data_IF_890956570325
#
_entry.id   IF_890956570325
#
_cell.length_a   1.000
_cell.length_b   1.000
_cell.length_c   1.000
_cell.angle_alpha   90.00
_cell.angle_beta   90.00
_cell.angle_gamma   90.00
#
_symmetry.space_group_name_H-M   'P 1'
#
loop_
_entity.id
_entity.type
_entity.pdbx_description
1 polymer ?
#
# COMPACT_ATOMS: atom_id res chain seq x y z
N UNK A 1 -10.24 11.85 5.21
CA UNK A 1 -10.86 11.22 5.96
C UNK A 1 -9.90 9.96 7.04
N UNK A 2 -9.88 10.45 8.58
CA UNK A 2 -8.64 9.31 9.20
C UNK A 2 -9.14 7.83 9.39
N UNK A 3 -8.42 7.20 9.88
CA UNK A 3 -8.40 5.75 10.22
C UNK A 3 -9.35 5.55 10.53
N UNK A 4 -10.20 6.03 11.46
CA UNK A 4 -11.39 6.16 12.71
C UNK A 4 -12.23 7.22 12.16
N UNK A 5 -13.02 7.55 11.89
CA UNK A 5 -13.78 8.72 11.49
C UNK A 5 -15.57 8.55 11.78
N UNK A 6 -15.98 9.29 12.55
CA UNK A 6 -17.17 9.65 12.42
C UNK A 6 -18.15 10.29 11.51
N UNK A 7 -19.10 9.18 10.95
CA UNK A 7 -19.93 9.20 9.41
C UNK A 7 -21.00 9.64 9.60
N UNK A 8 -21.95 9.42 8.57
CA UNK A 8 -22.96 9.61 8.95
C UNK A 8 -24.25 8.43 7.70
N UNK A 9 -24.84 7.70 8.09
CA UNK A 9 -25.36 7.01 7.26
C UNK A 9 -26.45 7.90 6.26
N UNK A 10 -25.93 7.29 4.99
CA UNK A 10 -26.14 7.93 3.83
C UNK A 10 -27.45 7.14 3.35
N UNK A 11 -27.14 5.95 3.09
CA UNK A 11 -28.30 4.83 1.98
C UNK A 11 -28.27 3.47 3.21
N UNK A 12 -29.31 2.83 3.36
CA UNK A 12 -29.59 1.47 3.48
C UNK A 12 -30.39 0.82 2.68
N UNK A 13 -29.30 -0.25 2.33
CA UNK A 13 -30.16 -0.77 0.80
C UNK A 13 -30.62 -2.21 1.37
N UNK A 14 -31.57 -3.20 0.93
CA UNK A 14 -31.30 -4.62 1.27
C UNK A 14 -30.86 -5.28 0.42
N UNK A 15 -30.31 -6.30 0.91
CA UNK A 15 -29.28 -7.76 0.19
C UNK A 15 -30.26 -8.33 -0.36
N UNK A 16 -29.68 -9.10 -1.62
CA UNK A 16 -31.10 -10.35 -2.24
C UNK A 16 -29.89 -11.63 -2.11
N UNK A 17 -30.34 -12.57 -2.00
CA UNK A 17 -29.70 -14.23 -2.31
C UNK A 17 -30.14 -14.31 -3.73
N UNK A 18 -29.81 -14.62 -4.55
CA UNK A 18 -31.12 -15.15 -6.01
C UNK A 18 -31.99 -13.77 -6.26
N UNK A 19 -33.12 -14.52 -6.25
CA UNK A 19 -34.55 -13.60 -5.94
C UNK A 19 -34.75 -13.03 -4.76
N UNK A 20 -34.44 -14.15 -3.65
CA UNK A 20 -34.90 -13.48 -2.07
C UNK A 20 -34.04 -12.44 -1.51
N UNK A 21 -34.64 -11.18 -0.63
CA UNK A 21 -34.42 -10.67 0.00
C UNK A 21 -33.68 -11.59 1.56
N UNK A 22 -32.52 -10.65 1.50
CA UNK A 22 -31.71 -11.35 3.14
C UNK A 22 -32.75 -10.95 4.10
N UNK A 23 -32.65 -11.56 4.92
CA UNK A 23 -33.71 -11.06 6.40
C UNK A 23 -32.64 -10.33 6.99
N UNK A 24 -31.45 -10.76 7.33
CA UNK A 24 -30.87 -10.60 9.13
C UNK A 24 -29.91 -9.47 8.39
N UNK A 25 -29.44 -9.26 7.46
CA UNK A 25 -28.20 -8.15 7.10
C UNK A 25 -29.17 -7.15 5.63
N UNK A 26 -28.37 -6.06 5.70
CA UNK A 26 -28.49 -4.78 4.76
C UNK A 26 -26.82 -4.52 4.52
N UNK A 27 -27.32 -3.26 3.71
CA UNK A 27 -25.81 -2.58 2.61
C UNK A 27 -25.96 -1.01 3.41
N UNK A 28 -24.69 -0.87 3.60
CA UNK A 28 -24.85 0.75 4.31
C UNK A 28 -23.88 1.28 3.36
N UNK A 29 -24.02 2.47 3.41
CA UNK A 29 -23.62 3.50 2.62
C UNK A 29 -23.37 4.61 3.01
N UNK A 30 -22.27 5.41 3.41
CA UNK A 30 -22.03 6.60 3.78
C UNK A 30 -21.94 8.11 3.26
N UNK A 31 -22.03 8.80 4.10
CA UNK A 31 -22.04 10.19 3.62
C UNK A 31 -20.48 10.16 2.80
N UNK A 32 -19.46 10.09 4.19
CA UNK A 32 -18.19 11.11 3.94
C UNK A 32 -17.31 9.82 2.32
N UNK A 33 -17.99 8.46 2.83
CA UNK A 33 -16.65 7.42 1.81
C UNK A 33 -17.65 6.41 0.88
N UNK A 34 -17.30 6.34 0.19
CA UNK A 34 -18.00 5.08 -0.93
C UNK A 34 -17.67 3.94 -0.71
N UNK A 35 -17.85 3.07 0.61
CA UNK A 35 -17.29 2.07 0.41
C UNK A 35 -19.17 0.80 1.11
N UNK A 36 -18.79 -0.22 0.40
CA UNK A 36 -20.05 -0.69 0.12
C UNK A 36 -19.84 -1.59 2.09
N UNK A 37 -20.69 -1.73 2.89
CA UNK A 37 -20.61 -2.07 4.10
C UNK A 37 -21.83 -2.57 5.01
N UNK A 38 -21.57 -4.24 4.97
CA UNK A 38 -22.76 -4.79 5.56
C UNK A 38 -22.14 -5.05 6.62
N UNK A 39 -23.98 -4.67 7.50
CA UNK A 39 -24.09 -5.02 8.71
C UNK A 39 -25.91 -5.82 9.04
N UNK A 40 -25.52 -5.95 10.05
CA UNK A 40 -27.16 -6.53 10.38
C UNK A 40 -28.05 -5.29 10.70
N UNK A 41 -29.35 -5.90 9.92
CA UNK A 41 -30.15 -5.27 9.37
C UNK A 41 -31.33 -4.34 10.81
N UNK A 42 -31.71 -3.37 10.91
CA UNK A 42 -32.02 -2.69 11.20
C UNK A 42 -31.14 -2.43 12.63
N UNK A 43 -30.01 -2.22 12.22
CA UNK A 43 -28.76 -1.45 13.71
C UNK A 43 -29.01 -0.03 13.05
N UNK A 44 -28.73 0.81 11.77
CA UNK A 44 -28.71 1.59 11.18
C UNK A 44 -29.31 2.52 10.57
N UNK A 45 -30.14 3.79 10.59
CA UNK A 45 -31.27 4.41 9.52
C UNK A 45 -30.47 5.58 9.22
N UNK A 46 -31.52 5.96 8.03
CA UNK A 46 -30.22 6.92 7.11
C UNK A 46 -30.30 8.37 8.24
N UNK A 47 -29.56 8.89 7.97
CA UNK A 47 -28.99 10.31 8.74
C UNK A 47 -27.84 10.46 10.04
N UNK A 48 -28.41 8.63 10.76
CA UNK A 48 -27.84 8.15 11.78
C UNK A 48 -26.08 8.64 11.89
N UNK A 49 -25.58 8.52 13.31
CA UNK A 49 -23.69 8.55 13.24
C UNK A 49 -23.22 7.16 13.51
N UNK A 50 -22.43 7.16 13.00
CA UNK A 50 -21.47 5.96 13.34
C UNK A 50 -20.03 6.48 13.40
N UNK A 51 -19.49 5.12 13.65
CA UNK A 51 -18.19 5.00 13.90
C UNK A 51 -17.48 4.17 12.64
N UNK A 52 -16.95 4.83 11.86
CA UNK A 52 -16.10 4.18 10.70
C UNK A 52 -14.47 3.58 10.73
N UNK A 53 -14.29 2.65 10.53
CA UNK A 53 -12.89 2.02 10.83
C UNK A 53 -12.65 1.26 9.02
N UNK A 54 -12.00 2.16 8.59
CA UNK A 54 -10.99 1.40 7.38
C UNK A 54 -10.32 1.11 7.21
N UNK A 55 -10.87 -0.26 5.62
CA UNK A 55 -9.87 -1.19 5.77
C UNK A 55 -8.66 -0.96 6.12
N UNK A 56 -7.91 -2.07 5.68
CA UNK A 56 -6.23 -2.06 6.50
C UNK A 56 -5.53 -1.43 7.52
N UNK A 57 -6.43 -1.78 8.51
CA UNK A 57 -5.93 -1.18 9.62
C UNK A 57 -6.50 -2.73 10.91
N UNK A 58 -5.74 -2.36 11.83
CA UNK A 58 -5.33 -3.62 12.81
C UNK A 58 -6.73 -2.92 13.86
N UNK A 59 -7.00 -4.03 14.40
CA UNK A 59 -8.72 -3.54 15.51
C UNK A 59 -7.22 -4.50 16.77
N UNK A 60 -7.41 -3.96 18.15
CA UNK A 60 -7.21 -4.32 19.20
C UNK A 60 -7.86 -5.17 19.73
N UNK A 61 -7.46 -5.98 20.76
CA UNK A 61 -8.11 -6.75 21.91
C UNK A 61 -8.53 -6.30 22.25
N UNK A 62 -10.05 -5.79 22.25
CA UNK A 62 -11.27 -5.16 22.98
C UNK A 62 -12.39 -5.47 23.07
N UNK A 63 -13.30 -5.23 23.64
CA UNK A 63 -14.75 -5.47 24.17
C UNK A 63 -15.61 -5.29 22.20
N UNK A 64 -15.55 -3.78 22.05
CA UNK A 64 -16.33 -3.44 20.90
C UNK A 64 -15.57 -4.37 19.73
N UNK A 65 -14.50 -4.86 19.33
CA UNK A 65 -14.20 -6.07 18.58
C UNK A 65 -14.65 -6.96 18.45
N UNK A 66 -14.91 -7.71 19.74
CA UNK A 66 -15.08 -9.08 19.84
C UNK A 66 -15.53 -10.15 19.03
N UNK A 67 -16.94 -9.32 18.80
CA UNK A 67 -17.72 -10.21 17.32
C UNK A 67 -17.40 -10.05 15.99
N UNK A 68 -16.24 -9.06 15.72
CA UNK A 68 -15.47 -9.12 14.92
C UNK A 68 -14.60 -9.96 14.20
N UNK A 69 -14.28 -10.05 16.00
CA UNK A 69 -13.07 -11.55 15.92
C UNK A 69 -13.51 -12.55 16.24
N UNK A 70 -14.26 -12.89 17.17
CA UNK A 70 -14.78 -14.24 17.42
C UNK A 70 -16.61 -14.08 17.74
N UNK A 71 -16.60 -14.08 16.46
CA UNK A 71 -18.22 -14.26 15.91
C UNK A 71 -18.58 -15.28 16.70
N UNK A 72 -20.09 -15.10 17.70
CA UNK A 72 -20.12 -16.07 18.73
C UNK A 72 -19.04 -17.07 19.26
N UNK A 73 -18.08 -16.36 19.75
CA UNK A 73 -17.14 -17.00 20.40
C UNK A 73 -15.92 -18.30 19.78
N UNK A 74 -16.32 -18.08 18.34
CA UNK A 74 -15.61 -18.99 17.31
C UNK A 74 -14.73 -17.59 15.98
N UNK A 75 -13.27 -17.79 16.76
CA UNK A 75 -12.61 -17.15 15.74
C UNK A 75 -12.10 -17.96 14.22
N UNK A 76 -12.93 -19.30 13.81
CA UNK A 76 -12.50 -19.76 12.52
C UNK A 76 -13.59 -19.04 11.65
N UNK A 77 -14.53 -18.21 12.29
CA UNK A 77 -15.89 -17.51 11.82
C UNK A 77 -15.60 -16.30 11.47
N UNK A 78 -14.24 -16.00 11.82
CA UNK A 78 -13.83 -14.11 12.17
C UNK A 78 -14.47 -13.56 10.99
N UNK A 79 -14.32 -12.38 11.33
CA UNK A 79 -14.32 -11.39 9.83
C UNK A 79 -13.15 -10.75 9.51
N UNK A 80 -12.23 -10.74 10.45
CA UNK A 80 -11.38 -10.22 9.96
C UNK A 80 -9.81 -11.04 9.32
N UNK A 81 -8.84 -10.21 8.62
CA UNK A 81 -7.46 -11.07 8.85
C UNK A 81 -6.48 -11.54 9.44
N UNK A 82 -6.00 -12.50 9.36
CA UNK A 82 -4.82 -12.91 10.73
C UNK A 82 -3.89 -12.15 10.18
N UNK A 83 -3.53 -11.99 11.42
CA UNK A 83 -1.90 -11.35 11.26
C UNK A 83 -1.43 -12.39 12.89
N UNK A 84 -0.19 -12.71 12.64
CA UNK A 84 0.50 -13.97 13.36
C UNK A 84 0.12 -15.04 13.85
N UNK A 85 -1.80 -15.09 13.27
CA UNK A 85 -2.41 -16.43 13.64
C UNK A 85 -3.47 -15.69 14.46
N UNK A 86 -4.20 -14.72 14.68
CA UNK A 86 -4.50 -14.11 15.32
C UNK A 86 -5.96 -13.25 14.40
N UNK A 87 -6.86 -12.92 14.04
CA UNK A 87 -7.67 -12.36 13.13
C UNK A 87 -7.51 -10.94 13.76
N UNK A 88 -6.98 -9.59 13.31
CA UNK A 88 -6.47 -8.76 13.94
C UNK A 88 -6.97 -7.84 12.34
N UNK A 89 -6.83 -7.79 10.87
CA UNK A 89 -6.45 -6.89 10.10
C UNK A 89 -8.02 -6.57 9.25
N UNK A 90 -8.58 -5.98 9.62
CA UNK A 90 -10.09 -5.43 8.47
C UNK A 90 -9.58 -5.19 6.67
N UNK A 91 -10.14 -6.27 5.96
CA UNK A 91 -10.09 -6.40 4.74
C UNK A 91 -11.59 -6.61 4.06
N UNK A 92 -11.62 -6.53 2.27
CA UNK A 92 -12.50 -6.80 2.24
C UNK A 92 -12.99 -8.36 2.50
N UNK A 93 -14.46 -8.43 2.60
CA UNK A 93 -14.96 -9.47 3.18
C UNK A 93 -16.23 -10.04 2.55
N UNK A 94 -15.92 -10.92 1.52
CA UNK A 94 -16.92 -11.23 0.49
C UNK A 94 -18.49 -11.94 1.26
N UNK A 95 -19.41 -11.82 0.90
CA UNK A 95 -20.84 -12.05 1.12
C UNK A 95 -21.27 -12.83 -0.17
N UNK A 96 -21.79 -14.10 -0.08
CA UNK A 96 -22.88 -14.69 -0.63
C UNK A 96 -23.90 -14.06 -1.14
N UNK A 97 -24.06 -12.74 -0.91
CA UNK A 97 -25.14 -11.54 -1.53
C UNK A 97 -25.25 -10.99 -2.67
N UNK A 98 -25.73 -10.19 -3.22
CA UNK A 98 -26.17 -9.66 -3.85
C UNK A 98 -26.59 -7.81 -3.61
N UNK A 99 -26.57 -6.66 -4.47
CA UNK A 99 -27.29 -5.76 -4.39
C UNK A 99 -28.16 -5.35 -5.49
N UNK A 100 -28.81 -6.47 -6.20
CA UNK A 100 -29.93 -6.12 -7.26
C UNK A 100 -29.18 -6.51 -8.51
N UNK A 101 -27.29 -6.32 -8.67
CA UNK A 101 -26.28 -6.56 -9.77
C UNK A 101 -26.16 -7.86 -10.08
N UNK A 102 -26.53 -8.80 -9.12
CA UNK A 102 -26.20 -9.82 -9.35
C UNK A 102 -24.15 -9.93 -9.35
N UNK A 103 -23.43 -9.58 -9.09
CA UNK A 103 -22.15 -9.15 -8.83
C UNK A 103 -21.97 -9.75 -7.40
N UNK A 104 -20.44 -10.32 -7.13
CA UNK A 104 -20.09 -10.50 -6.16
C UNK A 104 -20.16 -9.31 -4.86
N UNK A 105 -20.78 -9.12 -3.83
CA UNK A 105 -20.53 -8.24 -2.83
C UNK A 105 -19.42 -8.25 -1.60
N UNK A 106 -18.55 -7.32 -1.44
CA UNK A 106 -17.91 -7.39 -0.81
C UNK A 106 -17.72 -6.20 0.57
N UNK A 107 -17.94 -6.86 1.91
CA UNK A 107 -17.59 -5.21 2.62
C UNK A 107 -16.63 -5.08 2.83
N UNK A 108 -16.22 -3.58 2.88
CA UNK A 108 -15.41 -2.53 3.39
C UNK A 108 -15.23 -1.64 4.33
N UNK A 109 -13.83 -2.23 5.76
CA UNK A 109 -14.26 -1.64 6.90
C UNK A 109 -15.45 -2.38 8.04
N UNK A 110 -15.17 -1.40 8.99
CA UNK A 110 -15.99 -1.70 10.04
C UNK A 110 -16.77 -0.24 10.73
N UNK A 111 -18.14 -0.89 10.57
CA UNK A 111 -18.92 0.12 10.62
C UNK A 111 -19.49 -0.30 12.46
N UNK A 112 -19.26 0.62 13.57
CA UNK A 112 -19.73 0.73 15.09
C UNK A 112 -20.49 1.13 14.77
N UNK A 113 -21.51 1.38 16.38
CA UNK A 113 -22.61 2.05 16.87
C UNK A 113 -21.75 3.14 17.87
N UNK A 114 -22.28 4.42 17.06
CA UNK A 114 -21.85 5.88 18.12
C UNK A 114 -22.14 5.88 19.27
N UNK A 115 -23.33 5.37 19.91
CA UNK A 115 -23.46 5.06 21.11
C UNK A 115 -22.61 4.15 22.17
N UNK A 116 -22.53 2.92 21.23
CA UNK A 116 -21.71 1.61 21.98
C UNK A 116 -20.14 1.92 21.94
N UNK A 117 -19.60 2.97 20.85
CA UNK A 117 -18.26 3.51 21.28
C UNK A 117 -18.03 4.73 22.36
N UNK A 118 -19.43 5.53 22.27
CA UNK A 118 -19.50 6.93 23.59
C UNK A 118 -19.44 6.11 24.70
N UNK A 119 -20.22 5.13 25.02
CA UNK A 119 -20.23 4.50 26.19
C UNK A 119 -19.00 3.81 27.08
N UNK A 120 -18.28 2.98 26.06
CA UNK A 120 -17.18 2.56 25.78
C UNK A 120 -16.38 3.58 26.29
N UNK A 121 -15.95 4.74 25.99
CA UNK A 121 -15.03 5.61 26.14
C UNK A 121 -15.87 6.57 27.42
N UNK A 122 -16.41 6.31 27.79
CA UNK A 122 -17.16 6.96 29.59
C UNK A 122 -18.01 8.15 28.87
N UNK A 123 -18.56 7.81 27.85
CA UNK A 123 -19.13 8.99 26.70
C UNK A 123 -18.43 10.52 27.54
N UNK A 124 -17.33 10.50 27.00
CA UNK A 124 -16.48 11.85 26.41
C UNK A 124 -16.93 12.46 24.91
N UNK A 125 -16.75 13.29 24.55
CA UNK A 125 -17.04 13.96 23.49
C UNK A 125 -16.38 13.58 22.48
N UNK A 126 -17.24 12.39 21.55
CA UNK A 126 -16.20 11.68 20.44
C UNK A 126 -15.33 12.93 19.40
N UNK A 127 -16.05 13.82 19.40
CA UNK A 127 -15.23 14.82 18.36
C UNK A 127 -14.47 15.62 18.89
N UNK A 128 -13.97 15.22 19.96
CA UNK A 128 -12.46 16.11 20.76
C UNK A 128 -11.38 15.07 20.75
N UNK A 129 -11.90 13.80 20.65
CA UNK A 129 -10.89 12.34 20.69
C UNK A 129 -10.27 11.99 19.22
N UNK A 130 -9.16 11.91 19.60
CA UNK A 130 -8.03 10.34 18.70
C UNK A 130 -9.03 9.11 18.86
N UNK A 131 -10.34 9.10 18.11
CA UNK A 131 -10.79 7.89 17.95
C UNK A 131 -9.53 6.93 17.67
N UNK A 132 -8.72 6.92 16.75
CA UNK A 132 -7.67 6.05 16.01
C UNK A 132 -6.62 5.72 17.32
N UNK A 133 -6.71 6.32 18.26
CA UNK A 133 -5.40 6.27 19.32
C UNK A 133 -6.55 6.11 20.71
N UNK A 134 -7.47 5.78 20.91
CA UNK A 134 -8.30 5.93 22.13
C UNK A 134 -9.20 4.40 21.66
N UNK A 135 -9.34 4.20 20.44
CA UNK A 135 -9.46 2.35 20.44
C UNK A 135 -8.31 1.37 20.06
N UNK A 136 -6.88 2.01 19.86
CA UNK A 136 -5.89 1.03 19.84
C UNK A 136 -6.09 0.50 18.17
N UNK A 137 -6.47 1.34 17.30
CA UNK A 137 -6.05 0.93 15.72
C UNK A 137 -4.76 1.29 15.28
N UNK A 138 -4.21 0.39 14.48
CA UNK A 138 -3.54 0.44 13.82
C UNK A 138 -3.23 0.54 12.19
N UNK A 139 -2.13 1.22 11.82
CA UNK A 139 -1.86 0.77 10.18
C UNK A 139 -1.47 -0.52 10.10
N UNK A 140 -2.04 -1.47 9.23
CA UNK A 140 -1.38 -2.52 8.98
C UNK A 140 -0.47 -2.42 7.97
N UNK A 141 0.99 -2.61 8.27
CA UNK A 141 2.06 -2.54 7.81
C UNK A 141 2.96 -3.95 7.46
N UNK A 142 3.59 -4.60 6.86
CA UNK A 142 4.56 -5.67 6.67
C UNK A 142 5.29 -5.16 7.80
N UNK A 143 6.19 -5.89 8.17
CA UNK A 143 7.22 -5.61 9.32
C UNK A 143 8.52 -5.22 8.10
N UNK A 144 8.67 -3.63 8.40
CA UNK A 144 9.75 -3.53 7.14
C UNK A 144 10.81 -4.56 7.62
N UNK A 145 11.38 -4.97 7.13
CA UNK A 145 12.96 -5.14 7.32
C UNK A 145 13.72 -4.20 7.48
N UNK A 146 13.90 -3.62 8.78
CA UNK A 146 14.98 -3.12 9.24
C UNK A 146 16.12 -3.67 8.56
N UNK A 147 16.85 -3.63 7.76
CA UNK A 147 17.83 -4.26 7.28
C UNK A 147 19.50 -4.33 8.71
N UNK A 148 18.50 -4.62 9.70
CA UNK A 148 19.42 -5.50 10.64
C UNK A 148 20.32 -6.48 9.97
N UNK A 149 20.99 -6.39 9.15
CA UNK A 149 22.24 -6.94 8.94
C UNK A 149 22.60 -7.19 10.86
N UNK A 150 21.95 -8.21 10.89
CA UNK A 150 22.95 -9.27 12.66
C UNK A 150 23.84 -9.42 11.71
N UNK A 151 24.91 -9.11 12.52
CA UNK A 151 26.12 -9.47 12.03
C UNK A 151 26.94 -10.70 12.30
N UNK A 152 26.00 -11.77 12.30
CA UNK A 152 26.53 -13.04 12.46
C UNK A 152 27.09 -13.36 11.02
N UNK A 153 27.31 -12.49 10.23
CA UNK A 153 28.63 -12.66 8.58
C UNK A 153 29.11 -11.56 8.30
N UNK A 154 29.30 -10.65 9.55
CA UNK A 154 30.78 -9.69 9.35
C UNK A 154 30.39 -8.19 8.29
N UNK A 155 29.12 -8.29 8.56
CA UNK A 155 28.84 -6.73 7.81
C UNK A 155 28.75 -5.67 8.60
N UNK A 156 28.76 -4.90 8.46
CA UNK A 156 28.95 -3.64 9.48
C UNK A 156 27.50 -2.79 8.88
N UNK A 157 26.52 -2.47 9.94
CA UNK A 157 25.35 -1.81 9.99
C UNK A 157 25.74 -0.82 9.82
N UNK A 158 25.18 0.61 8.40
CA UNK A 158 25.57 1.75 8.32
C UNK A 158 23.66 2.55 8.38
N UNK A 159 23.55 3.05 9.08
CA UNK A 159 22.77 3.97 8.80
C UNK A 159 22.11 5.26 8.16
N UNK A 160 21.77 4.90 6.51
CA UNK A 160 22.16 5.81 5.80
C UNK A 160 20.66 7.28 6.00
N UNK A 161 20.56 7.97 6.69
CA UNK A 161 19.99 9.46 5.94
C UNK A 161 18.83 9.24 5.01
N UNK A 162 17.54 9.37 5.03
CA UNK A 162 16.66 8.99 3.71
C UNK A 162 16.76 9.95 3.12
N UNK A 163 16.61 9.78 1.60
CA UNK A 163 16.80 11.46 1.12
C UNK A 163 15.78 12.26 1.53
N UNK A 164 16.47 13.61 1.59
CA UNK A 164 15.79 14.96 1.72
C UNK A 164 14.43 14.99 1.01
N UNK A 165 13.36 15.57 1.21
CA UNK A 165 12.59 16.07 0.15
C UNK A 165 11.84 14.84 -0.54
N UNK A 166 11.84 14.02 -0.37
CA UNK A 166 11.65 12.45 -0.91
C UNK A 166 9.94 12.28 -0.25
N UNK A 167 8.93 12.19 -0.82
CA UNK A 167 7.75 11.68 -0.03
C UNK A 167 7.91 10.62 -0.66
N UNK A 168 6.42 9.93 0.51
CA UNK A 168 6.21 8.24 0.50
C UNK A 168 4.91 8.03 -0.90
N UNK A 169 4.83 7.06 -1.88
CA UNK A 169 4.27 7.20 -2.88
C UNK A 169 2.96 6.60 -2.65
N UNK A 170 2.34 6.73 -1.30
CA UNK A 170 1.08 5.71 -1.25
C UNK A 170 -0.22 6.44 -1.99
N UNK A 171 -1.07 5.70 -3.01
CA UNK A 171 -2.02 6.31 -3.82
C UNK A 171 -2.77 6.60 -2.52
N UNK A 172 -4.12 7.20 -2.46
CA UNK A 172 -5.37 7.31 -1.94
C UNK A 172 -6.19 6.34 -2.43
N UNK A 173 -7.14 5.60 -1.68
CA UNK A 173 -8.09 4.82 -2.33
C UNK A 173 -9.12 5.79 -2.80
N UNK A 174 -9.23 5.73 -3.90
CA UNK A 174 -10.73 6.39 -4.33
C UNK A 174 -11.75 6.21 -3.71
N UNK A 175 -12.29 5.48 -3.33
CA UNK A 175 -13.65 5.68 -2.25
C UNK A 175 -13.52 6.39 -1.23
N UNK A 176 -12.51 6.80 -0.88
CA UNK A 176 -12.59 8.44 0.07
C UNK A 176 -12.38 9.49 -0.56
N UNK A 177 -12.26 9.29 -2.07
CA UNK A 177 -12.54 10.70 -2.88
C UNK A 177 -13.66 11.01 -3.25
N UNK A 178 -14.27 10.07 -3.41
CA UNK A 178 -15.95 9.90 -4.02
C UNK A 178 -16.20 11.32 -3.60
N UNK A 179 -16.69 11.33 -2.62
CA UNK A 179 -17.54 12.60 -2.13
C UNK A 179 -16.78 14.29 -2.25
N UNK A 180 -15.93 13.97 -3.04
CA UNK A 180 -14.84 15.17 -3.29
C UNK A 180 -14.37 15.14 -4.65
N UNK A 181 -14.74 14.06 -5.37
CA UNK A 181 -13.29 13.94 -6.48
C UNK A 181 -14.50 14.95 -7.87
N UNK A 182 -15.50 15.36 -7.57
CA UNK A 182 -16.10 16.72 -8.01
C UNK A 182 -15.13 18.05 -7.95
N UNK A 183 -14.56 18.21 -6.92
CA UNK A 183 -13.79 19.18 -6.72
C UNK A 183 -12.58 19.03 -7.57
N UNK A 184 -11.79 17.97 -7.65
CA UNK A 184 -10.57 17.41 -8.32
C UNK A 184 -10.45 16.84 -9.77
N UNK A 185 -11.72 16.38 -10.06
CA UNK A 185 -11.78 16.05 -11.80
C UNK A 185 -13.07 16.67 -11.87
N UNK A 186 -13.21 17.40 -13.63
CA UNK A 186 -14.23 18.07 -13.95
C UNK A 186 -14.55 17.05 -15.05
N UNK A 187 -15.75 16.67 -14.76
CA UNK A 187 -16.22 15.45 -16.51
C UNK A 187 -16.33 16.50 -17.87
N UNK A 188 -16.10 16.20 -18.74
CA UNK A 188 -15.38 14.77 -18.77
C UNK A 188 -14.14 14.88 -18.77
N UNK A 189 -13.42 13.81 -18.38
CA UNK A 189 -12.09 13.22 -17.75
C UNK A 189 -11.71 12.18 -18.52
N UNK A 190 -9.99 12.50 -18.43
CA UNK A 190 -9.18 11.61 -19.37
C UNK A 190 -8.31 10.76 -18.35
N UNK A 191 -8.64 10.01 -17.92
CA UNK A 191 -7.90 9.10 -16.80
C UNK A 191 -6.99 7.68 -17.70
N UNK A 192 -6.03 7.69 -17.63
CA UNK A 192 -4.63 6.63 -17.70
C UNK A 192 -4.92 5.34 -16.43
N UNK A 193 -5.15 4.16 -16.70
CA UNK A 193 -5.20 3.52 -15.92
C UNK A 193 -4.04 2.34 -15.86
N UNK A 194 -3.49 2.51 -14.70
CA UNK A 194 -2.13 1.21 -15.10
C UNK A 194 -2.46 0.39 -13.93
N UNK A 195 -1.95 -1.04 -14.75
CA UNK A 195 -1.55 -2.30 -13.02
C UNK A 195 -1.44 -1.65 -11.72
N UNK A 196 -1.97 -1.99 -10.69
CA UNK A 196 -1.40 -1.42 -8.98
C UNK A 196 -0.85 -2.93 -9.33
N UNK A 197 0.41 -2.98 -8.91
CA UNK A 197 1.31 -4.31 -8.74
C UNK A 197 1.50 -4.42 -7.20
N UNK A 198 1.44 -5.57 -6.91
CA UNK A 198 1.35 -6.09 -5.12
C UNK A 198 3.05 -6.01 -5.36
N UNK A 199 3.63 -5.41 -4.31
CA UNK A 199 5.37 -5.75 -4.24
C UNK A 199 5.49 -4.39 -3.01
N UNK A 200 6.49 -4.29 -3.10
CA UNK A 200 7.22 -3.52 -2.37
C UNK A 200 7.71 -1.91 -3.00
N UNK A 201 7.98 -0.86 -2.35
CA UNK A 201 7.69 0.03 -3.34
C UNK A 201 9.07 0.88 -3.04
N UNK A 202 9.46 0.91 -4.30
CA UNK A 202 11.06 1.25 -4.14
C UNK A 202 11.36 2.44 -5.37
N UNK A 203 12.20 3.44 -4.27
CA UNK A 203 12.79 4.69 -4.97
C UNK A 203 14.07 4.93 -5.83
N UNK A 204 14.58 5.09 -7.13
CA UNK A 204 15.90 5.20 -7.49
C UNK A 204 16.71 6.40 -7.69
N UNK A 205 17.24 6.84 -7.06
CA UNK A 205 17.55 8.52 -7.71
C UNK A 205 19.03 9.00 -7.65
N UNK A 206 19.22 9.95 -7.92
CA UNK A 206 20.55 10.76 -8.15
C UNK A 206 19.98 12.32 -7.38
N UNK A 207 20.56 13.00 -6.54
CA UNK A 207 20.24 14.34 -6.28
C UNK A 207 21.77 14.90 -5.64
N UNK A 208 21.44 16.60 -5.60
CA UNK A 208 22.84 16.66 -4.33
C UNK A 208 22.88 16.33 -3.44
N UNK A 209 22.10 15.94 -2.28
CA UNK A 209 22.67 15.03 -1.48
C UNK A 209 23.31 13.96 -1.74
N UNK A 210 23.36 12.99 -2.64
CA UNK A 210 23.29 11.89 -3.24
C UNK A 210 23.69 11.81 -4.63
N UNK A 211 24.98 12.28 -4.89
CA UNK A 211 25.66 12.49 -6.37
C UNK A 211 25.62 11.26 -7.08
N UNK A 212 25.77 10.31 -6.38
CA UNK A 212 26.45 9.07 -6.37
C UNK A 212 25.15 7.74 -6.51
N UNK A 213 23.95 8.39 -6.47
CA UNK A 213 23.15 7.50 -5.99
C UNK A 213 22.57 7.35 -4.96
N UNK A 214 21.07 6.77 -4.72
CA UNK A 214 20.20 5.97 -3.44
C UNK A 214 19.33 5.55 -4.36
N UNK A 215 19.19 4.36 -2.89
CA UNK A 215 18.12 3.66 -3.58
C UNK A 215 17.54 3.32 -1.94
N UNK A 216 15.69 3.30 -2.06
CA UNK A 216 15.41 3.24 -0.97
C UNK A 216 14.13 2.31 -1.35
N UNK A 217 13.85 1.68 0.05
CA UNK A 217 12.63 1.18 0.30
C UNK A 217 11.59 2.63 0.27
N UNK A 218 10.14 1.65 1.05
CA UNK A 218 9.10 3.11 1.60
C UNK A 218 9.91 4.29 2.52
N UNK A 219 10.73 3.28 3.57
CA UNK A 219 11.08 4.51 4.45
C UNK A 219 12.63 4.27 5.06
N UNK A 220 13.40 3.29 3.88
CA UNK A 220 14.80 3.11 4.39
C UNK A 220 15.66 3.04 3.50
N UNK A 221 16.58 3.83 3.17
CA UNK A 221 17.31 4.72 2.61
C UNK A 221 18.61 3.36 2.59
N UNK A 222 18.74 1.94 1.58
CA UNK A 222 19.20 1.26 1.52
C UNK A 222 20.96 1.40 1.46
N UNK A 223 21.73 0.98 1.89
CA UNK A 223 23.26 0.69 1.97
C UNK A 223 23.78 0.03 0.86
N UNK A 224 24.29 0.52 -0.31
CA UNK A 224 24.23 0.03 -1.72
C UNK A 224 25.60 -0.84 -1.85
N UNK A 225 26.78 -0.30 -0.96
CA UNK A 225 28.06 -1.38 -0.85
C UNK A 225 28.27 -1.76 0.45
N UNK A 226 28.41 -2.59 0.97
CA UNK A 226 28.80 -2.93 2.26
C UNK A 226 30.35 -3.78 2.16
N UNK A 227 31.47 -3.58 3.44
CA UNK A 227 32.01 -3.71 3.86
C UNK A 227 32.16 -5.21 4.77
N UNK A 228 32.68 -6.67 3.63
CA UNK A 228 32.28 -7.97 4.09
C UNK A 228 34.08 -7.98 4.57
N UNK A 229 33.87 -8.81 5.57
CA UNK A 229 35.26 -9.12 6.15
C UNK A 229 35.66 -10.47 5.50
N UNK A 230 36.94 -10.89 4.97
CA UNK A 230 37.49 -11.81 3.82
C UNK A 230 38.69 -12.45 4.78
N UNK A 231 38.93 -11.68 5.71
CA UNK A 231 40.25 -12.15 6.51
C UNK A 231 40.60 -11.71 7.96
N UNK A 232 41.58 -11.90 8.51
CA UNK A 232 41.92 -11.39 9.83
C UNK A 232 43.71 -11.38 9.53
N UNK A 233 44.27 -9.65 9.68
CA UNK A 233 45.42 -9.82 9.50
C UNK A 233 46.30 -10.00 11.07
N UNK A 234 47.80 -10.27 11.23
CA UNK A 234 48.11 -10.26 12.25
C UNK A 234 48.81 -8.75 12.35
N UNK A 235 48.69 -9.05 13.98
CA UNK A 235 49.18 -7.17 14.79
C UNK A 235 50.39 -6.88 13.94
N UNK A 236 50.50 -5.95 13.63
CA UNK A 236 52.12 -5.29 13.28
C UNK A 236 52.93 -5.19 14.44
N UNK A 237 54.11 -5.06 14.42
CA UNK A 237 55.30 -4.90 15.57
C UNK A 237 54.40 -3.85 16.52
N UNK A 238 54.41 -2.86 16.09
CA UNK A 238 53.81 -1.31 17.07
C UNK A 238 52.48 -1.53 17.35
N UNK A 239 51.42 -2.09 16.73
CA UNK A 239 50.42 -2.61 17.58
C UNK A 239 50.58 -3.67 18.73
N UNK A 240 50.97 -4.18 18.64
CA UNK A 240 51.65 -5.32 20.08
C UNK A 240 52.12 -4.56 20.94
N UNK A 241 52.92 -3.46 20.63
CA UNK A 241 53.52 -2.58 21.84
C UNK A 241 52.34 -1.75 22.59
N UNK A 242 51.08 -1.68 21.97
CA UNK A 242 50.04 -0.87 22.40
C UNK A 242 49.00 -1.54 22.46
N UNK A 243 49.35 -2.31 23.75
CA UNK A 243 47.75 -3.01 23.93
C UNK A 243 46.82 -2.85 24.50
N UNK A 244 47.16 -1.06 25.25
CA UNK A 244 45.97 -1.17 25.90
C UNK A 244 44.92 -0.69 24.28
N UNK A 245 44.98 -0.28 23.22
CA UNK A 245 44.31 0.42 22.32
C UNK A 245 43.95 -0.92 21.17
N UNK A 246 42.84 -0.87 21.25
CA UNK A 246 41.79 -2.07 20.34
C UNK A 246 42.38 -1.50 18.94
N UNK A 247 42.52 -2.68 18.28
CA UNK A 247 43.29 -2.75 16.67
C UNK A 247 42.16 -3.16 15.84
N UNK A 248 41.94 -2.95 15.23
CA UNK A 248 40.57 -3.59 13.78
C UNK A 248 41.71 -4.37 13.17
N UNK A 249 41.65 -5.90 13.52
CA UNK A 249 42.25 -6.86 12.52
C UNK A 249 42.05 -6.98 11.56
N UNK A 250 40.37 -6.86 10.94
CA UNK A 250 39.47 -7.55 10.04
C UNK A 250 40.09 -6.82 8.93
N UNK A 251 40.43 -7.60 8.09
CA UNK A 251 40.48 -7.38 6.19
C UNK A 251 38.76 -7.42 5.67
N UNK A 252 38.73 -6.35 5.04
CA UNK A 252 37.73 -5.89 4.57
C UNK A 252 37.69 -5.76 2.90
N UNK A 253 36.77 -6.70 2.20
CA UNK A 253 36.41 -6.01 0.64
C UNK A 253 34.76 -5.65 0.74
N UNK A 254 35.19 -4.42 0.20
CA UNK A 254 33.79 -3.72 -0.47
C UNK A 254 32.95 -4.34 -1.88
N UNK A 255 32.07 -5.09 -1.34
CA UNK A 255 30.92 -5.63 -2.31
C UNK A 255 28.96 -4.96 -2.82
N UNK A 256 28.98 -5.13 -3.28
CA UNK A 256 27.61 -5.18 -3.34
C UNK A 256 26.87 -5.51 -2.20
N UNK A 257 25.94 -4.80 -1.96
CA UNK A 257 24.56 -5.73 -0.86
C UNK A 257 23.79 -6.19 -1.28
N UNK A 258 23.68 -7.50 -0.86
CA UNK A 258 23.16 -8.76 -1.07
C UNK A 258 21.10 -8.65 -0.77
N UNK A 259 21.01 -7.23 -0.08
CA UNK A 259 19.76 -6.88 -0.21
C UNK A 259 18.72 -6.90 -1.76
N UNK A 260 17.80 -7.43 -1.78
CA UNK A 260 17.21 -7.45 -2.52
C UNK A 260 16.37 -6.20 -3.39
N UNK A 261 16.36 -5.13 -2.71
CA UNK A 261 16.34 -3.54 -3.19
C UNK A 261 17.71 -3.23 -3.91
N UNK A 262 18.82 -3.45 -3.10
CA UNK A 262 20.17 -2.73 -3.75
C UNK A 262 19.94 -3.92 -5.09
N UNK A 263 19.92 -5.24 -5.26
CA UNK A 263 20.81 -6.04 -6.33
C UNK A 263 19.79 -6.04 -7.68
N UNK A 264 18.42 -5.69 -7.37
CA UNK A 264 17.28 -5.19 -8.39
C UNK A 264 17.66 -3.89 -8.57
N UNK A 265 18.02 -3.07 -8.07
CA UNK A 265 17.69 -1.21 -7.76
C UNK A 265 19.41 -0.59 -9.05
N UNK A 266 20.32 -1.78 -8.57
CA UNK A 266 21.88 -1.23 -8.48
C UNK A 266 22.17 -1.00 -10.07
N UNK A 267 21.27 -1.43 -11.30
CA UNK A 267 21.47 -1.58 -13.03
C UNK A 267 20.47 -0.39 -13.14
N UNK A 268 19.78 -0.05 -12.85
CA UNK A 268 18.80 1.14 -13.23
C UNK A 268 19.82 2.32 -12.66
N UNK A 269 20.25 2.58 -11.22
CA UNK A 269 21.30 3.08 -10.90
C UNK A 269 22.38 3.54 -11.76
N UNK A 270 23.09 2.40 -11.71
CA UNK A 270 24.45 3.25 -13.10
C UNK A 270 24.00 3.35 -14.01
N UNK A 271 22.62 2.69 -14.80
CA UNK A 271 21.79 3.82 -15.82
C UNK A 271 21.75 4.68 -15.63
N UNK A 272 21.10 5.52 -14.93
CA UNK A 272 20.98 7.07 -14.32
C UNK A 272 22.38 7.53 -14.31
N UNK A 273 23.38 7.35 -13.66
CA UNK A 273 24.60 7.85 -13.62
C UNK A 273 25.28 7.87 -14.75
N UNK A 274 25.32 6.47 -15.72
CA UNK A 274 25.88 6.60 -16.88
C UNK A 274 25.57 7.89 -17.43
N UNK A 275 24.02 7.78 -18.13
CA UNK A 275 23.15 8.66 -18.76
C UNK A 275 23.56 10.09 -18.09
N UNK A 276 23.91 10.53 -17.35
CA UNK A 276 24.24 11.73 -16.42
C UNK A 276 22.85 12.29 -15.72
N UNK A 277 21.66 11.89 -15.53
CA UNK A 277 20.73 12.12 -15.39
C UNK A 277 20.40 12.64 -13.82
N UNK A 278 20.59 14.08 -13.74
CA UNK A 278 20.87 14.25 -12.07
C UNK A 278 19.45 15.16 -11.55
N UNK A 279 19.13 14.92 -10.50
CA UNK A 279 18.44 15.90 -9.78
C UNK A 279 16.53 14.73 -10.15
N UNK A 280 16.60 13.24 -10.35
CA UNK A 280 15.82 12.68 -10.87
C UNK A 280 15.56 11.80 -9.76
N UNK A 281 14.34 10.98 -9.44
CA UNK A 281 14.10 10.13 -9.21
C UNK A 281 12.95 8.87 -9.87
N UNK A 282 13.12 7.42 -9.99
CA UNK A 282 12.60 6.65 -10.46
C UNK A 282 11.59 6.12 -9.10
N UNK A 283 10.21 5.80 -9.51
CA UNK A 283 9.45 5.57 -8.67
C UNK A 283 8.74 3.79 -8.94
N UNK A 284 8.76 2.82 -8.23
CA UNK A 284 8.54 1.38 -8.83
C UNK A 284 8.33 0.70 -7.69
N UNK A 285 7.45 -0.27 -8.61
CA UNK A 285 7.51 -1.31 -7.31
C UNK A 285 8.28 -2.71 -7.39
N UNK A 286 9.04 -3.00 -6.61
CA UNK A 286 9.78 -4.73 -6.39
C UNK A 286 8.68 -5.54 -6.13
N UNK A 287 8.88 -6.49 -7.51
CA UNK A 287 8.01 -7.71 -6.89
C UNK A 287 8.52 -8.79 -7.61
N UNK A 288 7.67 -10.19 -7.34
CA UNK A 288 8.48 -11.23 -8.37
C UNK A 288 8.62 -12.05 -6.78
N UNK A 289 9.11 -13.37 -7.11
CA UNK A 289 9.28 -14.67 -6.22
C UNK A 289 10.47 -13.87 -5.47
N UNK A 290 10.80 -14.21 -3.67
CA UNK A 290 11.50 -14.16 -3.22
C UNK A 290 11.08 -12.49 -2.44
N UNK A 291 10.46 -11.72 -2.60
CA UNK A 291 10.17 -10.39 -2.53
C UNK A 291 9.28 -10.24 -1.27
N UNK A 292 9.05 -10.06 -0.15
CA UNK A 292 8.29 -10.23 0.97
C UNK A 292 6.81 -9.60 0.91
N UNK A 293 7.00 -8.08 0.41
CA UNK A 293 5.57 -7.74 -0.22
C UNK A 293 4.88 -8.09 -1.34
N UNK A 294 5.48 -9.29 -2.02
CA UNK A 294 4.52 -9.75 -2.97
C UNK A 294 4.01 -11.26 -1.97
N UNK A 295 3.17 -10.81 -0.85
CA UNK A 295 2.90 -12.13 -0.39
C UNK A 295 1.64 -12.65 -0.80
N UNK A 296 0.36 -11.74 -1.49
CA UNK A 296 -0.38 -12.73 -1.57
C UNK A 296 -0.44 -13.73 -2.80
N UNK A 297 -1.27 -15.18 -2.47
CA UNK A 297 -1.67 -15.86 -3.27
C UNK A 297 -1.85 -15.88 -4.84
N UNK A 298 -2.74 -14.25 -4.92
CA UNK A 298 -3.48 -13.96 -6.10
C UNK A 298 -2.47 -13.12 -6.75
N UNK A 299 -1.13 -13.40 -6.07
CA UNK A 299 -0.47 -12.26 -6.77
C UNK A 299 0.30 -12.89 -8.11
N UNK A 300 -0.30 -12.54 -9.87
CA UNK A 300 0.47 -13.14 -10.38
C UNK A 300 2.06 -13.11 -10.68
N UNK A 301 2.77 -11.90 -10.28
CA UNK A 301 4.39 -11.87 -10.24
C UNK A 301 4.53 -12.76 -9.36
N UNK A 302 4.36 -13.80 -8.37
CA UNK A 302 5.32 -14.51 -7.79
C UNK A 302 5.68 -15.89 -8.61
N UNK A 303 4.99 -15.50 -9.65
CA UNK A 303 5.68 -17.23 -10.83
C UNK A 303 6.89 -16.12 -11.85
N UNK A 304 7.48 -15.37 -11.29
CA UNK A 304 8.28 -14.84 -12.07
C UNK A 304 9.81 -14.20 -11.23
N UNK A 305 10.73 -14.39 -11.65
CA UNK A 305 11.79 -14.03 -10.68
C UNK A 305 11.67 -12.55 -10.01
N UNK A 306 12.44 -12.00 -8.97
CA UNK A 306 12.23 -10.58 -8.51
C UNK A 306 12.41 -9.29 -9.44
N UNK A 307 11.91 -8.42 -9.99
CA UNK A 307 12.16 -7.33 -10.49
C UNK A 307 11.22 -6.20 -10.24
N UNK A 308 11.72 -4.54 -10.55
CA UNK A 308 11.00 -3.87 -10.64
C UNK A 308 10.61 -3.44 -11.70
N UNK A 309 9.27 -2.41 -11.67
CA UNK A 309 8.44 -2.20 -12.66
C UNK A 309 8.18 -0.54 -12.22
N UNK A 310 8.40 0.39 -13.13
CA UNK A 310 8.14 1.87 -12.52
C UNK A 310 7.20 2.17 -12.91
N UNK A 311 6.43 3.12 -12.28
CA UNK A 311 5.00 3.42 -12.38
C UNK A 311 5.20 5.16 -12.37
N UNK A 312 5.98 5.88 -11.95
CA UNK A 312 6.79 7.15 -11.94
C UNK A 312 7.76 7.65 -11.96
N UNK A 313 8.14 8.71 -12.14
CA UNK A 313 9.14 9.42 -11.85
C UNK A 313 9.27 11.14 -11.22
N UNK A 314 9.91 11.43 -10.38
CA UNK A 314 10.08 12.68 -10.26
C UNK A 314 10.96 13.25 -10.71
N UNK A 315 10.92 14.46 -10.72
CA UNK A 315 12.23 15.88 -10.61
C UNK A 315 12.79 16.79 -9.31
N UNK A 316 13.82 16.63 -9.34
CA UNK A 316 13.86 17.47 -7.44
C UNK A 316 14.49 19.06 -8.50
N UNK A 317 13.58 19.63 -7.65
CA UNK A 317 12.94 21.14 -7.72
C UNK A 317 12.86 21.85 -6.36
N UNK A 318 14.12 22.53 -6.42
CA UNK A 318 14.39 23.34 -5.23
C UNK A 318 14.55 22.14 -3.69
N UNK A 319 15.14 21.08 -4.07
CA UNK A 319 15.17 19.83 -2.90
C UNK A 319 14.27 19.10 -2.69
N UNK A 320 12.79 19.54 -3.31
CA UNK A 320 11.84 18.65 -3.13
C UNK A 320 10.96 17.60 -4.59
N UNK A 321 11.19 16.73 -4.24
CA UNK A 321 10.83 15.61 -5.33
C UNK A 321 8.95 16.03 -5.83
N UNK A 322 9.13 16.35 -7.13
CA UNK A 322 8.16 16.84 -8.05
C UNK A 322 7.48 15.97 -8.83
N UNK A 323 5.97 15.91 -9.19
CA UNK A 323 6.01 14.50 -9.81
C UNK A 323 6.09 14.74 -11.27
N UNK A 324 6.36 14.19 -12.29
CA UNK A 324 6.71 14.36 -13.75
C UNK A 324 5.56 13.40 -13.86
N UNK A 325 4.81 14.16 -15.11
CA UNK A 325 3.95 14.09 -15.77
C UNK A 325 3.89 12.37 -16.85
N UNK A 326 2.87 12.04 -17.26
CA UNK A 326 2.90 10.81 -17.73
C UNK A 326 3.73 10.79 -19.15
N UNK A 327 3.32 11.47 -19.52
CA UNK A 327 3.62 11.28 -21.11
C UNK A 327 5.27 11.62 -21.08
N UNK A 328 6.09 12.67 -19.83
CA UNK A 328 7.60 12.76 -20.11
C UNK A 328 8.33 11.25 -19.19
N UNK A 329 7.18 10.77 -18.60
CA UNK A 329 7.31 9.90 -17.71
C UNK A 329 7.97 8.61 -18.84
N UNK A 330 7.14 8.19 -19.26
CA UNK A 330 6.78 7.07 -20.35
C UNK A 330 7.56 7.64 -21.63
N UNK A 331 8.19 8.69 -22.19
CA UNK A 331 9.04 8.98 -22.86
C UNK A 331 10.69 8.61 -22.44
N UNK A 332 10.77 8.96 -21.36
CA UNK A 332 11.99 8.73 -20.65
C UNK A 332 12.24 7.09 -20.32
N UNK A 333 11.07 6.56 -19.98
CA UNK A 333 11.06 4.85 -19.72
C UNK A 333 11.63 4.15 -21.36
N UNK A 334 10.82 4.86 -22.20
CA UNK A 334 10.97 4.43 -23.35
C UNK A 334 12.45 4.91 -23.98
N UNK A 335 13.32 6.07 -24.07
CA UNK A 335 14.59 5.81 -24.49
C UNK A 335 15.49 4.98 -23.52
N UNK A 336 15.54 4.91 -22.43
CA UNK A 336 16.51 4.16 -21.47
C UNK A 336 16.14 2.73 -21.12
N UNK A 337 14.80 2.39 -21.85
CA UNK A 337 14.44 1.20 -21.80
C UNK A 337 14.39 0.76 -20.39
N UNK A 338 13.73 1.58 -19.24
CA UNK A 338 13.06 1.37 -18.05
C UNK A 338 11.96 0.56 -18.30
N UNK A 339 11.87 -0.27 -17.56
CA UNK A 339 10.82 -1.16 -17.34
C UNK A 339 9.25 -0.66 -16.75
N UNK A 340 8.62 -0.23 -17.19
CA UNK A 340 7.27 0.00 -17.21
C UNK A 340 5.86 -0.81 -16.49
N UNK A 341 4.86 -0.19 -15.21
CA UNK A 341 3.78 -0.97 -15.03
C UNK A 341 2.98 -0.74 -16.34
N UNK A 342 2.49 -1.89 -16.65
CA UNK A 342 1.51 -2.20 -17.84
C UNK A 342 0.47 -0.95 -17.64
N UNK A 343 0.26 -0.36 -19.03
CA UNK A 343 -0.94 0.60 -19.10
C UNK A 343 -1.85 -0.28 -19.54
N UNK A 344 -3.17 0.01 -19.15
CA UNK A 344 -4.36 -0.89 -18.85
C UNK A 344 -5.62 -0.50 -19.82
N UNK A 345 -5.66 0.95 -19.88
CA UNK A 345 -6.32 1.94 -20.65
C UNK A 345 -5.35 3.14 -20.60
N UNK A 346 -6.48 4.29 -21.54
CA UNK A 346 -6.69 5.55 -21.46
C UNK A 346 -7.59 5.94 -22.08
N UNK A 347 -8.72 6.26 -21.50
CA UNK A 347 -9.52 6.44 -21.76
C UNK A 347 -10.51 7.71 -21.01
N UNK A 348 -11.70 8.55 -21.63
CA UNK A 348 -12.45 9.41 -21.83
C UNK A 348 -13.69 8.95 -20.28
N UNK A 349 -13.92 9.39 -19.38
CA UNK A 349 -15.35 9.10 -18.70
C UNK A 349 -16.14 10.50 -18.29
N UNK A 350 -17.26 10.43 -18.42
CA UNK A 350 -18.31 11.39 -18.06
C UNK A 350 -19.00 11.53 -16.74
N UNK A 351 -18.46 10.86 -15.86
CA UNK A 351 -19.27 10.65 -14.44
C UNK A 351 -18.21 9.34 -13.82
N UNK A 352 -18.96 9.60 -12.76
CA UNK A 352 -18.23 9.04 -11.94
C UNK A 352 -18.30 7.02 -11.76
N UNK A 353 -19.89 6.81 -12.02
CA UNK A 353 -20.49 5.54 -12.26
C UNK A 353 -19.72 5.05 -13.58
N UNK A 354 -19.46 5.76 -13.98
CA UNK A 354 -18.65 5.35 -15.65
C UNK A 354 -17.52 4.97 -15.15
N UNK A 355 -16.86 5.60 -14.30
CA UNK A 355 -15.14 4.84 -13.63
C UNK A 355 -15.63 3.52 -13.23
N UNK A 356 -16.45 3.71 -12.11
CA UNK A 356 -16.82 2.19 -11.31
C UNK A 356 -16.92 1.34 -12.45
N UNK A 357 -18.12 1.31 -13.06
CA UNK A 357 -18.78 0.58 -13.60
C UNK A 357 -17.39 -0.18 -14.68
N UNK A 358 -16.65 1.16 -15.16
CA UNK A 358 -15.34 -0.09 -16.21
C UNK A 358 -14.11 -0.48 -15.39
N UNK A 359 -14.02 -0.28 -14.16
CA UNK A 359 -12.78 -1.03 -13.17
C UNK A 359 -13.29 -1.98 -12.94
N UNK A 360 -14.73 -2.22 -12.76
CA UNK A 360 -15.19 -3.95 -12.01
C UNK A 360 -15.47 -4.52 -13.15
N UNK A 361 -16.02 -3.94 -14.12
CA UNK A 361 -15.71 -5.25 -15.46
C UNK A 361 -14.87 -5.29 -16.20
N UNK A 362 -13.86 -4.40 -15.79
CA UNK A 362 -12.39 -4.97 -16.26
C UNK A 362 -11.56 -6.26 -15.44
N UNK A 363 -11.92 -5.69 -14.28
CA UNK A 363 -11.53 -6.53 -13.13
C UNK A 363 -12.09 -8.49 -13.51
N UNK A 364 -13.74 -8.42 -14.03
CA UNK A 364 -13.78 -9.44 -14.24
C UNK A 364 -13.64 -10.30 -15.57
N UNK A 365 -13.79 -9.30 -16.97
CA UNK A 365 -12.72 -9.67 -18.01
C UNK A 365 -11.43 -10.21 -17.87
N UNK A 366 -10.31 -9.45 -17.18
CA UNK A 366 -9.19 -9.85 -17.03
C UNK A 366 -9.50 -11.45 -16.04
N UNK A 367 -9.71 -11.28 -15.40
CA UNK A 367 -10.02 -12.71 -14.52
C UNK A 367 -10.77 -14.02 -15.62
N UNK A 368 -11.61 -13.53 -16.33
CA UNK A 368 -12.10 -14.78 -17.33
C UNK A 368 -10.97 -14.83 -18.62
N UNK A 369 -10.39 -13.98 -18.92
CA UNK A 369 -9.72 -14.12 -19.75
C UNK A 369 -7.95 -14.75 -19.48
N UNK A 370 -7.29 -14.39 -18.78
CA UNK A 370 -6.11 -14.31 -17.95
C UNK A 370 -5.90 -15.81 -16.72
N UNK A 371 -7.03 -15.90 -16.11
CA UNK A 371 -7.18 -16.67 -15.03
C UNK A 371 -6.63 -15.79 -14.06
N UNK A 372 -5.81 -15.06 -13.90
CA UNK A 372 -5.16 -13.98 -13.15
C UNK A 372 -6.35 -12.64 -12.45
N UNK A 373 -6.19 -12.49 -11.01
CA UNK A 373 -6.43 -11.67 -10.68
C UNK A 373 -5.40 -10.42 -10.09
N UNK A 374 -5.66 -9.41 -10.43
CA UNK A 374 -4.92 -8.51 -10.06
C UNK A 374 -5.41 -7.47 -8.71
N UNK A 375 -4.08 -6.69 -8.14
CA UNK A 375 -4.58 -6.30 -7.16
C UNK A 375 -5.32 -4.83 -6.96
N UNK A 376 -5.18 -4.10 -8.22
CA UNK A 376 -6.13 -2.73 -8.76
C UNK A 376 -5.97 -1.94 -9.53
N UNK A 377 -6.17 -1.36 -9.66
CA UNK A 377 -6.11 -0.08 -10.73
C UNK A 377 -5.64 1.18 -10.32
N UNK A 378 -4.28 1.49 -10.60
CA UNK A 378 -4.01 3.55 -10.40
C UNK A 378 -4.58 4.01 -11.19
N UNK A 379 -5.33 4.48 -11.33
CA UNK A 379 -6.57 6.00 -11.84
C UNK A 379 -5.06 6.93 -11.95
N UNK A 380 -4.89 7.57 -12.99
CA UNK A 380 -3.88 9.41 -12.91
C UNK A 380 -4.46 9.82 -14.05
N UNK A 381 -4.36 11.57 -14.01
CA UNK A 381 -4.08 11.91 -14.91
C UNK A 381 -3.33 12.47 -16.13
N UNK A 382 -2.90 13.05 -17.17
CA UNK A 382 -1.81 12.77 -17.29
C UNK A 382 -1.01 14.03 -16.62
N UNK A 383 -1.46 15.13 -16.32
CA UNK A 383 -0.44 15.83 -15.10
C UNK A 383 0.21 15.38 -14.40
N UNK A 384 -0.27 13.86 -13.28
CA UNK A 384 -0.44 13.29 -12.89
C UNK A 384 -0.78 14.23 -11.05
N UNK A 385 -1.17 15.38 -11.23
CA UNK A 385 -2.25 16.04 -10.15
C UNK A 385 -3.22 15.45 -9.88
N UNK A 386 -3.91 14.32 -10.43
CA UNK A 386 -4.92 13.44 -9.67
C UNK A 386 -4.15 12.23 -9.72
N UNK A 387 -4.25 11.30 -8.83
CA UNK A 387 -3.88 10.02 -8.44
C UNK A 387 -4.32 9.32 -7.55
N UNK A 388 -5.48 7.89 -7.77
CA UNK A 388 -6.00 7.11 -7.26
C UNK A 388 -5.97 5.87 -6.91
N UNK A 389 -6.07 4.96 -6.23
CA UNK A 389 -6.29 3.20 -6.29
C UNK A 389 -7.57 3.21 -6.36
N UNK A 390 -7.94 2.26 -7.57
CA UNK A 390 -9.77 1.42 -7.60
C UNK A 390 -9.14 -0.18 -7.09
N UNK A 391 -9.16 -0.60 -5.98
CA UNK A 391 -8.58 -1.44 -5.19
C UNK A 391 -9.42 -2.95 -5.78
N UNK A 392 -9.40 -3.64 -5.97
CA UNK A 392 -9.96 -4.93 -6.93
C UNK A 392 -10.55 -6.02 -5.38
N UNK A 393 -11.38 -6.15 -4.87
CA UNK A 393 -12.14 -6.60 -3.69
C UNK A 393 -11.92 -8.33 -3.44
N UNK A 394 -11.74 -8.68 -4.62
CA UNK A 394 -11.48 -10.04 -4.65
C UNK A 394 -9.92 -10.69 -4.24
N UNK A 395 -9.18 -9.47 -4.86
CA UNK A 395 -8.04 -10.17 -4.62
C UNK A 395 -7.50 -9.94 -3.08
N UNK A 396 -8.06 -8.52 -2.29
CA UNK A 396 -7.78 -8.69 -0.75
C UNK A 396 -8.61 -9.40 0.08
N UNK A 397 -9.84 -9.85 -0.70
CA UNK A 397 -10.07 -11.39 0.40
C UNK A 397 -9.53 -12.31 0.48
N UNK A 398 -9.02 -12.85 -0.48
CA UNK A 398 -8.12 -14.09 -0.71
C UNK A 398 -6.70 -13.61 0.52
N UNK A 399 -6.23 -12.72 0.50
CA UNK A 399 -4.73 -12.78 1.59
C UNK A 399 -4.90 -13.23 2.57
#
# INVERSE_FOLDING_TARGET
MEAVSIVTIKEVLPLYKGEEKANNVELIHLEEAGFDIVTQKGLYKIGDKAIFIMPDYCVSDNELFKDFIAPKGDESKSYLGKIDGKPRRIRAKKFNLHKGDNLPLYSNGILLSYYEVGEYLQNMDLHELNLTSELGITKYELPEEVSVNTNSKGYTKSNMIFPTGLYKTDETNINLLWDHIENVLTYPVRLIGTEKIDGSSISIGVNSQYPNGFITSRNVNKQIFVNKVIGRRNKKFFEKLLFWKQVDLNLYETQLNNDSFVINGYPHLQLLLLISLKDIVLRGELNGKGNKGSGNINNPSLKYPSNIKFFGADKYIDGIATKMNHKDFMELCRMWDFPTVPILFNKVFNSRKEIETFCENYFIERKKNTKEIIEGIVLKTEDCMFSAKYMNNEYDSKK
#
